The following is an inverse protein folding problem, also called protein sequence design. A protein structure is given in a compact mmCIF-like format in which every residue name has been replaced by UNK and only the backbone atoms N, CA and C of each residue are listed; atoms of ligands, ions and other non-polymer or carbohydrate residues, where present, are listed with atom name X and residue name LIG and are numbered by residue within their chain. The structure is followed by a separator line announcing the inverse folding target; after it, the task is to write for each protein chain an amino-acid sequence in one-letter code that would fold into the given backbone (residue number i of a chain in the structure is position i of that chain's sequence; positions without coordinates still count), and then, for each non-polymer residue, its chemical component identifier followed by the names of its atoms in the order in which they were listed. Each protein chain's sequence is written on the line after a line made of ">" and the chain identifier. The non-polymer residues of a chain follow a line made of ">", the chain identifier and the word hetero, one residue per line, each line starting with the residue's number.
data_IF_863216389615
#
_entry.id   IF_863216389615
#
_cell.length_a   1.000
_cell.length_b   1.000
_cell.length_c   1.000
_cell.angle_alpha   90.00
_cell.angle_beta   90.00
_cell.angle_gamma   90.00
#
_symmetry.space_group_name_H-M   'P 1'
#
loop_
_entity.id
_entity.type
_entity.pdbx_description
1 polymer ?
#
# COMPACT_ATOMS: atom_id res chain seq x y z
N UNK A 1 8.84 -11.41 4.69
CA UNK A 1 8.46 -13.20 3.39
C UNK A 1 9.72 -13.07 3.80
N UNK A 2 10.13 -14.57 3.43
CA UNK A 2 11.52 -14.90 3.49
C UNK A 2 11.46 -16.40 2.53
N UNK A 3 11.83 -16.56 1.49
CA UNK A 3 11.53 -17.44 0.23
C UNK A 3 12.59 -17.16 -0.28
N UNK A 4 13.49 -18.10 -0.68
CA UNK A 4 14.53 -18.32 -1.59
C UNK A 4 14.88 -17.89 -3.25
N UNK A 5 13.28 -18.19 -3.46
CA UNK A 5 12.94 -18.66 -4.85
C UNK A 5 11.15 -18.53 -5.08
N UNK A 6 10.96 -17.67 -5.51
CA UNK A 6 9.33 -17.25 -5.64
C UNK A 6 8.58 -18.50 -6.42
N UNK A 7 9.54 -18.64 -7.79
CA UNK A 7 8.80 -19.49 -8.59
C UNK A 7 8.42 -21.04 -8.31
N UNK A 8 9.92 -21.97 -7.45
CA UNK A 8 9.66 -22.66 -7.19
C UNK A 8 8.60 -23.00 -5.78
N UNK A 9 8.87 -21.53 -5.04
CA UNK A 9 8.06 -21.83 -3.50
C UNK A 9 8.70 -22.34 -2.57
N UNK A 10 10.12 -23.53 -2.64
CA UNK A 10 9.60 -24.61 -2.04
C UNK A 10 10.31 -24.53 -0.74
N UNK A 11 10.52 -23.27 -0.09
CA UNK A 11 10.40 -23.04 1.09
C UNK A 11 9.38 -22.19 1.89
N UNK A 12 8.27 -22.05 1.23
CA UNK A 12 7.36 -21.69 1.69
C UNK A 12 6.41 -22.17 3.15
N UNK A 13 6.32 -21.80 3.79
CA UNK A 13 5.86 -22.40 4.88
C UNK A 13 4.73 -21.53 4.86
N UNK A 14 3.36 -22.45 5.08
CA UNK A 14 2.29 -21.92 5.22
C UNK A 14 1.84 -21.67 6.80
N UNK A 15 1.39 -20.92 7.22
CA UNK A 15 1.07 -21.09 9.28
C UNK A 15 -0.59 -20.27 9.18
N UNK A 16 -0.97 -20.86 10.35
CA UNK A 16 -2.56 -20.57 10.46
C UNK A 16 -2.15 -18.98 11.76
N UNK A 17 -3.30 -18.08 11.08
CA UNK A 17 -2.94 -16.52 11.87
C UNK A 17 -3.43 -16.89 13.06
N UNK A 18 -3.40 -16.24 14.24
CA UNK A 18 -3.88 -16.22 15.14
C UNK A 18 -5.56 -15.73 15.26
N UNK A 19 -6.29 -16.36 16.02
CA UNK A 19 -8.14 -15.25 15.38
C UNK A 19 -8.14 -14.40 15.59
N UNK A 20 -7.72 -13.66 16.35
CA UNK A 20 -7.77 -12.22 16.55
C UNK A 20 -6.79 -11.15 15.32
N UNK A 21 -5.80 -12.11 14.40
CA UNK A 21 -5.23 -11.32 13.32
C UNK A 21 -5.73 -11.73 11.73
N UNK A 22 -6.86 -12.86 12.38
CA UNK A 22 -7.82 -12.67 10.83
C UNK A 22 -8.96 -12.20 10.20
N UNK A 23 -9.21 -11.90 8.81
CA UNK A 23 -9.91 -11.09 8.50
C UNK A 23 -9.96 -9.66 8.86
N UNK A 24 -8.90 -9.47 8.46
CA UNK A 24 -8.66 -8.40 8.05
C UNK A 24 -8.42 -7.79 6.98
N UNK A 25 -8.83 -6.59 6.07
CA UNK A 25 -9.27 -6.12 4.78
C UNK A 25 -7.72 -6.52 4.27
N UNK A 26 -6.56 -5.57 4.60
CA UNK A 26 -5.70 -5.94 4.23
C UNK A 26 -4.65 -6.14 5.17
N UNK A 27 -3.48 -7.02 4.25
CA UNK A 27 -2.30 -7.09 5.35
C UNK A 27 -1.22 -6.62 5.05
N UNK A 28 0.31 -6.20 5.81
CA UNK A 28 1.04 -5.71 5.57
C UNK A 28 2.31 -5.74 6.69
N UNK A 29 3.35 -5.76 5.85
CA UNK A 29 4.67 -5.66 6.61
C UNK A 29 4.97 -4.94 7.18
N UNK A 30 6.26 -3.67 7.92
CA UNK A 30 7.02 -2.75 7.41
C UNK A 30 8.31 -2.75 7.92
N UNK A 31 9.39 -2.45 7.95
CA UNK A 31 11.20 -2.95 7.79
C UNK A 31 11.29 -3.00 9.38
N UNK A 32 10.76 -2.61 10.23
CA UNK A 32 10.57 -3.01 11.69
C UNK A 32 10.50 -4.30 12.05
N UNK A 33 9.65 -4.73 11.17
CA UNK A 33 8.94 -6.34 11.78
C UNK A 33 7.69 -6.46 12.56
N UNK A 34 7.17 -5.30 11.99
CA UNK A 34 5.39 -5.28 12.70
C UNK A 34 4.63 -5.62 11.33
N UNK A 35 3.70 -6.44 11.91
CA UNK A 35 3.09 -6.67 10.96
C UNK A 35 1.87 -5.63 11.02
N UNK A 36 0.80 -5.28 9.84
CA UNK A 36 -0.50 -4.05 10.13
C UNK A 36 -1.19 -5.01 9.48
N UNK A 37 -2.65 -4.63 10.53
CA UNK A 37 -3.90 -5.33 9.68
C UNK A 37 -5.23 -4.76 9.41
N UNK A 38 -5.15 -4.07 8.42
CA UNK A 38 -6.30 -3.18 8.62
C UNK A 38 -8.01 -3.88 8.51
N UNK A 39 -8.49 -3.21 9.05
CA UNK A 39 -10.30 -3.70 9.48
C UNK A 39 -11.06 -2.60 9.23
N UNK A 40 -11.71 -2.32 8.13
CA UNK A 40 -12.62 -0.76 8.25
C UNK A 40 -11.91 -0.11 8.76
N UNK A 41 -11.95 0.89 9.91
CA UNK A 41 -11.19 2.41 9.71
C UNK A 41 -10.46 2.15 10.75
N UNK A 42 -10.41 0.67 11.58
CA UNK A 42 -9.26 0.68 12.53
C UNK A 42 -7.96 -0.16 12.04
N UNK A 43 -6.77 -0.15 12.49
CA UNK A 43 -5.70 -1.48 12.64
C UNK A 43 -5.55 -1.93 13.51
N UNK A 44 -4.87 -3.28 13.64
CA UNK A 44 -3.89 -4.09 14.63
C UNK A 44 -2.66 -4.10 14.27
N UNK A 45 -1.49 -3.09 14.59
CA UNK A 45 -0.66 -3.50 14.50
C UNK A 45 0.07 -4.73 15.79
N UNK A 46 0.77 -5.93 15.25
CA UNK A 46 1.63 -6.83 15.53
C UNK A 46 3.18 -7.46 15.41
N UNK A 47 3.87 -7.50 16.31
CA UNK A 47 5.46 -8.45 15.89
C UNK A 47 5.07 -10.00 15.51
N UNK A 48 3.85 -10.48 15.97
CA UNK A 48 3.51 -12.19 15.30
C UNK A 48 2.29 -12.11 14.53
N UNK A 49 2.02 -12.78 13.82
CA UNK A 49 1.16 -12.73 12.93
C UNK A 49 -0.04 -14.71 13.42
N UNK A 50 0.98 -15.06 14.40
CA UNK A 50 0.93 -16.50 14.75
C UNK A 50 0.13 -16.04 16.26
N UNK A 51 0.54 -14.96 16.98
CA UNK A 51 0.77 -14.80 18.31
C UNK A 51 0.14 -13.70 18.84
N UNK A 52 -0.01 -12.65 18.15
CA UNK A 52 -0.77 -11.73 17.99
C UNK A 52 -0.23 -10.92 19.18
N UNK A 53 1.55 -10.85 18.91
CA UNK A 53 2.26 -10.45 20.03
C UNK A 53 2.32 -9.18 20.26
N UNK A 54 2.74 -7.95 21.17
CA UNK A 54 2.98 -6.89 21.20
C UNK A 54 1.18 -5.92 20.13
N UNK A 55 0.58 -6.56 20.67
CA UNK A 55 -0.82 -5.97 19.61
C UNK A 55 -1.13 -4.90 20.01
N UNK A 56 -1.28 -3.39 19.20
CA UNK A 56 -1.96 -2.43 19.33
C UNK A 56 -3.42 -2.40 18.54
N UNK A 57 -4.09 -1.71 19.01
CA UNK A 57 -5.61 -1.63 17.77
C UNK A 57 -5.75 -0.35 18.17
N UNK A 58 -5.43 0.76 16.63
CA UNK A 58 -6.09 1.90 16.51
C UNK A 58 -6.45 2.05 15.56
N UNK A 59 -7.34 3.72 15.52
CA UNK A 59 -8.02 4.37 14.56
C UNK A 59 -6.93 4.73 13.72
N UNK A 60 -7.65 4.54 11.85
CA UNK A 60 -6.82 5.00 11.22
C UNK A 60 -7.51 6.58 10.93
N UNK A 61 -6.36 7.44 10.62
CA UNK A 61 -6.65 9.14 10.35
C UNK A 61 -7.69 8.89 9.25
N UNK A 62 -8.40 9.89 9.26
CA UNK A 62 -9.56 10.10 8.20
C UNK A 62 -8.92 9.81 7.00
N UNK A 63 -7.85 10.57 6.32
CA UNK A 63 -7.44 10.70 5.50
C UNK A 63 -6.62 9.40 4.79
N UNK A 64 -6.78 8.56 5.67
CA UNK A 64 -6.23 7.02 6.03
C UNK A 64 -7.11 5.86 5.33
N UNK A 65 -8.09 6.30 5.80
CA UNK A 65 -9.80 5.64 5.40
C UNK A 65 -9.71 4.81 4.24
N UNK A 66 -10.73 3.67 3.76
CA UNK A 66 -11.21 3.93 2.87
C UNK A 66 -10.15 4.18 1.55
N UNK A 67 -8.84 3.40 1.28
CA UNK A 67 -8.24 3.15 1.04
C UNK A 67 -8.39 2.06 -0.03
N UNK A 68 -8.19 1.32 -1.58
CA UNK A 68 -8.20 0.86 -2.25
C UNK A 68 -6.98 -0.42 -1.47
N UNK A 69 -5.97 -0.23 -1.77
CA UNK A 69 -4.74 -1.26 -1.22
C UNK A 69 -4.00 -0.45 -0.33
N UNK A 70 -3.02 -0.88 0.73
CA UNK A 70 -2.48 -0.30 1.97
C UNK A 70 -1.00 -1.12 1.43
N UNK A 71 0.40 -0.01 1.87
CA UNK A 71 1.82 -1.06 1.16
C UNK A 71 2.48 -0.08 2.40
N UNK A 72 3.85 -0.71 2.74
CA UNK A 72 4.45 0.22 3.71
C UNK A 72 6.07 -0.44 2.73
N UNK A 73 6.63 0.79 2.91
CA UNK A 73 8.08 0.83 2.15
C UNK A 73 9.19 2.01 2.56
N UNK A 74 10.11 2.10 3.06
CA UNK A 74 11.20 2.93 3.60
C UNK A 74 10.75 3.64 4.56
N UNK A 75 10.21 2.76 5.85
CA UNK A 75 9.78 3.51 6.55
C UNK A 75 8.30 4.23 6.92
N UNK A 76 7.89 4.35 5.68
CA UNK A 76 6.78 5.08 4.93
C UNK A 76 5.23 4.15 4.48
N UNK A 77 3.93 4.32 5.16
CA UNK A 77 3.00 3.58 4.53
C UNK A 77 2.30 4.67 3.47
N UNK A 78 2.09 3.53 1.87
CA UNK A 78 1.72 4.08 0.85
C UNK A 78 -0.30 3.38 0.82
N UNK A 79 -1.04 4.16 0.90
CA UNK A 79 -2.38 4.16 0.34
C UNK A 79 -3.28 4.71 -1.16
N UNK A 80 -3.44 3.50 -1.48
CA UNK A 80 -3.78 3.84 -3.11
C UNK A 80 -5.16 4.12 -3.07
N UNK A 81 -5.66 5.26 -3.49
CA UNK A 81 -7.26 5.25 -3.90
C UNK A 81 -7.45 5.43 -5.32
N UNK A 82 -7.60 3.86 -5.86
CA UNK A 82 -7.39 3.66 -7.11
C UNK A 82 -8.35 4.45 -7.76
N UNK A 83 -9.84 4.72 -7.42
CA UNK A 83 -10.71 5.34 -8.60
C UNK A 83 -10.84 6.21 -7.94
N UNK A 84 -10.10 7.01 -7.06
CA UNK A 84 -9.64 8.68 -7.15
C UNK A 84 -8.41 9.41 -7.89
N UNK A 85 -7.69 8.43 -8.31
CA UNK A 85 -6.37 8.24 -9.04
C UNK A 85 -5.26 9.19 -8.45
N UNK A 86 -5.28 8.71 -7.24
CA UNK A 86 -4.18 9.32 -6.20
C UNK A 86 -3.86 8.61 -5.02
N UNK A 87 -2.68 8.50 -4.72
CA UNK A 87 -2.07 8.04 -3.40
C UNK A 87 -1.26 8.87 -2.59
N UNK A 88 -1.60 8.47 -0.82
CA UNK A 88 -1.28 9.16 -0.16
C UNK A 88 0.17 8.08 0.48
N UNK A 89 0.92 9.18 0.84
CA UNK A 89 2.13 8.33 1.59
C UNK A 89 2.63 9.27 3.51
N UNK A 90 2.39 8.24 4.11
CA UNK A 90 2.65 8.86 5.63
C UNK A 90 3.20 8.26 6.30
N UNK A 91 4.07 8.65 7.35
CA UNK A 91 4.72 8.36 8.47
C UNK A 91 4.09 7.42 9.47
N UNK A 92 3.06 7.61 9.27
CA UNK A 92 1.69 7.51 10.82
C UNK A 92 0.38 7.00 9.85
N UNK A 93 0.06 5.91 10.35
CA UNK A 93 -1.44 5.14 9.84
C UNK A 93 -2.49 6.11 10.95
N UNK A 94 -2.13 6.45 12.25
CA UNK A 94 -3.14 6.98 13.08
C UNK A 94 -3.38 8.38 13.52
N UNK A 95 -2.43 9.20 12.92
CA UNK A 95 -1.99 10.88 13.02
C UNK A 95 -2.51 11.73 11.64
N UNK A 96 -2.81 12.64 11.35
CA UNK A 96 -2.79 13.52 10.22
C UNK A 96 -0.95 14.50 10.20
N UNK A 97 -0.16 13.47 10.97
CA UNK A 97 0.89 14.19 10.50
C UNK A 97 1.78 14.62 9.05
N UNK A 98 3.18 14.84 9.15
CA UNK A 98 3.45 14.98 7.83
C UNK A 98 2.93 14.02 6.24
N UNK A 99 2.12 14.58 5.77
CA UNK A 99 1.05 13.56 5.03
C UNK A 99 1.32 14.17 3.34
N UNK A 100 1.87 13.43 2.32
CA UNK A 100 2.09 13.67 0.82
C UNK A 100 0.75 12.80 -0.19
N UNK A 101 0.43 13.76 -0.52
CA UNK A 101 -0.49 13.25 -1.66
C UNK A 101 -0.37 13.28 -2.82
N UNK A 102 -0.02 12.26 -3.93
CA UNK A 102 0.14 12.89 -5.43
C UNK A 102 -0.73 12.06 -5.83
N UNK A 103 -0.84 12.85 -7.66
CA UNK A 103 -2.09 11.98 -8.41
C UNK A 103 -0.91 10.79 -9.10
N UNK A 104 -2.11 9.82 -9.65
CA UNK A 104 -1.51 9.24 -10.15
C UNK A 104 -1.76 9.39 -11.68
N UNK A 105 -0.78 9.32 -12.60
CA UNK A 105 -0.80 9.58 -13.95
C UNK A 105 -2.45 8.98 -14.22
N UNK A 106 -2.88 9.64 -14.98
CA UNK A 106 -3.75 8.75 -15.87
C UNK A 106 -3.62 7.95 -16.47
N UNK A 107 -4.17 6.92 -16.92
CA UNK A 107 -3.42 5.71 -17.90
C UNK A 107 -3.87 6.27 -18.85
N UNK A 108 -4.29 7.19 -19.55
CA UNK A 108 -5.13 7.97 -21.09
C UNK A 108 -4.63 9.19 -21.11
N UNK A 109 -2.99 9.40 -20.48
CA UNK A 109 -2.74 10.70 -21.48
C UNK A 109 -1.07 10.19 -22.24
N UNK A 110 -1.68 9.46 -23.21
CA UNK A 110 -0.30 8.94 -24.63
C UNK A 110 -1.26 9.65 -25.41
N UNK A 111 -1.65 10.93 -25.41
CA UNK A 111 -2.19 11.63 -26.79
C UNK A 111 -1.23 11.14 -27.65
N UNK A 112 -1.04 11.02 -28.93
CA UNK A 112 -0.34 10.94 -29.99
C UNK A 112 -0.64 11.78 -30.89
N UNK A 113 -0.12 13.33 -30.16
CA UNK A 113 0.15 14.16 -31.66
C UNK A 113 0.56 13.42 -32.63
N UNK A 114 0.47 12.74 -33.81
CA UNK A 114 0.81 12.78 -34.96
C UNK A 114 0.63 14.31 -35.86
N UNK A 115 1.76 15.30 -35.80
CA UNK A 115 1.80 16.49 -36.43
C UNK A 115 2.81 16.06 -37.51
N UNK A 116 2.23 16.21 -38.34
CA UNK A 116 3.09 15.97 -39.66
C UNK A 116 3.84 17.07 -40.30
N UNK A 117 5.20 17.01 -39.95
CA UNK A 117 5.72 18.55 -40.06
C UNK A 117 5.77 18.08 -42.34
N UNK A 118 4.53 18.72 -42.61
CA UNK A 118 4.70 19.09 -43.92
C UNK A 118 4.88 20.64 -44.67
N UNK A 119 6.35 20.65 -44.76
CA UNK A 119 6.70 21.84 -45.93
C UNK A 119 7.82 21.73 -45.97
N UNK A 120 8.02 21.13 -47.00
CA UNK A 120 8.74 21.61 -47.83
C UNK A 120 8.55 22.83 -49.10
N UNK A 121 8.92 23.84 -48.82
CA UNK A 121 8.62 24.99 -49.81
C UNK A 121 9.03 26.02 -49.84
N UNK A 122 10.79 25.68 -51.06
CA UNK A 122 11.67 27.04 -51.33
C UNK A 122 10.61 28.26 -51.72
N UNK A 123 11.93 29.58 -51.00
CA UNK A 123 11.95 30.65 -52.14
C UNK A 123 13.34 31.31 -51.20
#
# INVERSE_FOLDING_TARGET
>A
MKCRDFNKGSDIKIKELHPACQHGDHYLGDVKGYFYIIKGNTYRKVSSLITDDNAEVKELSQKCQGGDFYLSANDRFFIIFQKKGHFLVTFNLSEDGEMKEYLSMPTAAMVCTTGEQSSRGIW
#
